data_IF_675559487744
#
_entry.id   IF_675559487744
#
_cell.length_a   1.000
_cell.length_b   1.000
_cell.length_c   1.000
_cell.angle_alpha   90.00
_cell.angle_beta   90.00
_cell.angle_gamma   90.00
#
_symmetry.space_group_name_H-M   'P 1'
#
loop_
_entity.id
_entity.type
_entity.pdbx_description
1 polymer ?
#
# COMPACT_ATOMS: atom_id res chain seq x y z
N UNK A 1 -10.03 5.83 26.40
CA UNK A 1 -9.41 6.50 25.01
C UNK A 1 -11.25 6.66 23.90
N UNK A 2 -12.20 7.47 24.62
CA UNK A 2 -13.27 7.74 23.85
C UNK A 2 -13.31 8.06 22.14
N UNK A 3 -12.55 7.29 21.45
CA UNK A 3 -13.01 7.41 20.01
C UNK A 3 -13.75 7.22 19.05
N UNK A 4 -14.01 7.03 18.29
CA UNK A 4 -14.80 6.13 17.07
C UNK A 4 -14.00 4.98 16.92
N UNK A 5 -14.40 3.63 16.35
CA UNK A 5 -13.88 2.59 15.68
C UNK A 5 -13.98 3.20 14.32
N UNK A 6 -12.99 3.40 13.64
CA UNK A 6 -13.03 3.47 11.74
C UNK A 6 -12.13 2.94 11.29
N UNK A 7 -12.87 2.32 10.15
CA UNK A 7 -12.16 1.63 9.33
C UNK A 7 -12.54 2.56 7.68
N UNK A 8 -11.35 3.21 7.05
CA UNK A 8 -10.89 3.59 5.69
C UNK A 8 -11.09 2.50 4.64
N UNK A 9 -11.85 2.76 3.29
CA UNK A 9 -11.50 1.64 2.40
C UNK A 9 -10.81 2.86 1.03
N UNK A 10 -9.95 2.02 0.26
CA UNK A 10 -9.59 2.58 -0.83
C UNK A 10 -7.73 3.02 -1.38
N UNK A 11 -7.57 3.43 -1.83
CA UNK A 11 -5.98 3.79 -2.04
C UNK A 11 -5.36 5.14 -2.33
N UNK A 12 -4.25 4.93 -2.52
CA UNK A 12 -3.26 6.02 -2.78
C UNK A 12 -3.61 6.99 -2.12
N UNK A 13 -3.34 8.34 -2.22
CA UNK A 13 -3.07 9.55 -1.10
C UNK A 13 -4.39 9.83 -0.47
N UNK A 14 -5.41 9.65 -1.27
CA UNK A 14 -6.03 9.82 -0.48
C UNK A 14 -6.60 9.08 0.80
N UNK A 15 -6.85 7.94 0.82
CA UNK A 15 -6.25 6.76 1.90
C UNK A 15 -5.98 7.04 2.85
N UNK A 16 -4.81 6.99 2.31
CA UNK A 16 -2.97 7.58 3.42
C UNK A 16 -3.63 8.98 4.47
N UNK A 17 -3.70 10.07 3.49
CA UNK A 17 -4.56 11.12 3.80
C UNK A 17 -5.60 10.89 5.20
N UNK A 18 -6.41 10.51 5.14
CA UNK A 18 -7.57 10.32 6.08
C UNK A 18 -7.09 9.38 7.08
N UNK A 19 -6.36 8.17 6.94
CA UNK A 19 -5.96 7.31 8.18
C UNK A 19 -4.58 8.28 9.08
N UNK A 20 -3.96 8.95 8.62
CA UNK A 20 -2.70 10.19 9.15
C UNK A 20 -3.49 11.05 9.79
N UNK A 21 -4.99 11.71 9.09
CA UNK A 21 -5.97 12.24 10.41
C UNK A 21 -6.28 12.07 11.06
N UNK A 22 -6.80 10.38 11.15
CA UNK A 22 -7.25 9.91 12.66
C UNK A 22 -6.57 9.31 13.55
N UNK A 23 -5.30 9.53 13.31
CA UNK A 23 -4.02 8.93 13.84
C UNK A 23 -4.53 9.67 15.34
N UNK A 24 -4.74 9.34 16.22
CA UNK A 24 -4.42 10.12 18.15
C UNK A 24 -6.54 10.47 18.09
N UNK A 25 -7.36 10.15 17.02
CA UNK A 25 -8.77 10.72 17.14
C UNK A 25 -9.82 9.42 17.25
N UNK A 26 -9.11 7.82 16.26
CA UNK A 26 -10.11 7.04 16.48
C UNK A 26 -9.77 5.98 17.63
N UNK A 27 -10.45 5.28 18.47
CA UNK A 27 -9.78 3.91 19.56
C UNK A 27 -9.52 2.86 18.49
N UNK A 28 -9.91 2.94 17.23
CA UNK A 28 -9.18 1.92 16.37
C UNK A 28 -9.54 2.52 14.97
N UNK A 29 -8.36 1.86 14.22
CA UNK A 29 -8.03 2.35 13.06
C UNK A 29 -7.92 1.68 12.50
N UNK A 30 -8.37 1.17 10.94
CA UNK A 30 -7.80 0.28 10.04
C UNK A 30 -8.16 0.99 8.64
N UNK A 31 -6.99 0.87 7.96
CA UNK A 31 -7.11 0.84 6.53
C UNK A 31 -7.08 -0.62 5.50
N UNK A 32 -8.50 -0.47 4.56
CA UNK A 32 -8.56 -1.72 3.62
C UNK A 32 -8.03 -0.98 2.54
N UNK A 33 -7.00 -1.90 1.83
CA UNK A 33 -6.69 -0.83 1.02
C UNK A 33 -6.60 -2.19 -0.68
N UNK A 34 -6.69 -1.34 -2.01
CA UNK A 34 -6.81 -1.87 -3.59
C UNK A 34 -5.13 -2.78 -3.56
N UNK A 35 -5.00 -3.45 -3.94
CA UNK A 35 -3.71 -4.40 -4.13
C UNK A 35 -3.54 -4.16 -5.68
N UNK A 36 -4.28 -3.38 -6.31
CA UNK A 36 -4.43 -4.02 -7.96
C UNK A 36 -3.84 -3.21 -9.14
N UNK A 37 -3.29 -2.25 -8.14
CA UNK A 37 -2.05 -1.20 -8.88
C UNK A 37 -0.73 -1.98 -9.70
N UNK A 38 -0.61 -1.88 -10.83
CA UNK A 38 -0.12 -2.22 -12.39
C UNK A 38 1.01 -0.99 -12.67
N UNK A 39 1.17 0.28 -11.74
CA UNK A 39 1.67 1.68 -12.26
C UNK A 39 3.26 1.28 -11.05
N UNK A 40 4.27 2.55 -11.60
CA UNK A 40 5.14 2.71 -11.54
C UNK A 40 6.42 1.54 -10.85
N UNK A 41 6.89 1.88 -9.06
CA UNK A 41 7.39 0.91 -8.58
C UNK A 41 6.72 -0.23 -8.37
N UNK A 42 5.56 -0.27 -7.66
CA UNK A 42 4.62 -1.30 -7.27
C UNK A 42 4.50 -2.36 -8.41
N UNK A 43 3.72 -1.65 -9.44
CA UNK A 43 3.93 -2.75 -10.91
C UNK A 43 4.82 -3.42 -10.95
N UNK A 44 6.13 -2.93 -11.12
CA UNK A 44 7.21 -3.75 -11.05
C UNK A 44 7.69 -4.81 -10.61
N UNK A 45 7.50 -4.48 -9.26
CA UNK A 45 7.66 -5.35 -8.26
C UNK A 45 6.53 -6.93 -8.17
N UNK A 46 5.14 -6.21 -8.11
CA UNK A 46 4.31 -6.68 -8.46
C UNK A 46 4.60 -8.33 -10.00
N UNK A 47 4.83 -7.57 -10.85
CA UNK A 47 5.25 -8.68 -12.14
C UNK A 47 5.87 -9.18 -11.95
N UNK A 48 7.41 -9.01 -11.26
CA UNK A 48 8.77 -9.37 -11.00
C UNK A 48 8.67 -10.27 -10.30
N UNK A 49 8.15 -10.88 -9.49
CA UNK A 49 7.99 -11.54 -7.91
C UNK A 49 6.68 -11.87 -7.23
N UNK A 50 5.87 -12.02 -7.91
CA UNK A 50 4.09 -12.29 -8.28
C UNK A 50 3.70 -12.44 -7.18
N UNK A 51 4.10 -11.08 -6.81
CA UNK A 51 3.33 -10.42 -5.22
C UNK A 51 2.01 -9.35 -5.71
N UNK A 52 1.75 -9.43 -4.52
CA UNK A 52 0.58 -7.89 -4.12
C UNK A 52 0.72 -7.02 -4.65
N UNK A 53 0.10 -5.63 -5.10
CA UNK A 53 1.03 -4.38 -4.87
C UNK A 53 1.27 -4.03 -3.88
N UNK A 54 2.36 -3.69 -3.67
CA UNK A 54 3.17 -3.06 -2.22
C UNK A 54 2.71 -1.63 -2.23
N UNK A 55 2.60 -0.66 -3.43
CA UNK A 55 2.92 0.63 -3.29
C UNK A 55 1.33 1.60 -2.02
N UNK A 56 0.07 0.99 -2.01
CA UNK A 56 -0.74 1.37 -1.48
C UNK A 56 -0.37 1.10 0.13
N UNK A 57 -0.46 -0.12 0.58
CA UNK A 57 0.19 -0.50 1.56
C UNK A 57 1.10 0.18 2.14
N UNK A 58 2.24 0.61 1.55
CA UNK A 58 3.40 0.94 2.12
C UNK A 58 2.79 2.64 2.42
N UNK A 59 1.99 2.65 1.54
CA UNK A 59 1.42 4.12 2.10
C UNK A 59 1.11 4.75 3.14
N UNK A 60 -0.52 3.48 3.12
CA UNK A 60 -0.98 3.34 4.75
C UNK A 60 -0.11 3.28 5.77
N UNK A 61 0.83 2.20 5.37
CA UNK A 61 2.01 1.96 7.07
C UNK A 61 2.70 3.35 7.32
N UNK A 62 3.39 4.02 6.46
CA UNK A 62 3.89 5.24 6.43
C UNK A 62 2.75 6.42 7.31
N UNK A 63 1.43 6.42 6.89
CA UNK A 63 1.02 7.11 7.12
C UNK A 63 0.59 6.94 9.08
N UNK A 64 0.31 5.77 8.93
CA UNK A 64 0.09 5.12 10.45
C UNK A 64 1.53 5.17 11.92
N UNK A 65 2.41 5.02 10.88
CA UNK A 65 4.22 5.26 11.45
C UNK A 65 4.45 6.71 12.24
N UNK A 66 4.77 6.87 13.48
CA UNK A 66 5.17 8.25 13.98
C UNK A 66 5.96 8.70 12.64
N UNK A 67 6.21 10.32 13.32
CA UNK A 67 7.42 11.01 12.85
C UNK A 67 8.63 10.89 13.06
N UNK A 68 9.51 10.17 11.70
CA UNK A 68 10.81 10.47 12.27
C UNK A 68 11.22 9.95 10.90
N UNK A 69 12.88 9.27 11.07
CA UNK A 69 13.47 8.30 10.21
C UNK A 69 12.49 7.20 9.80
N UNK A 70 11.91 6.41 10.61
CA UNK A 70 11.47 5.28 9.78
C UNK A 70 10.43 5.99 9.06
N UNK A 71 9.46 6.57 8.97
CA UNK A 71 8.59 7.25 8.30
C UNK A 71 9.21 7.74 7.09
N UNK A 72 10.14 8.46 7.04
CA UNK A 72 10.69 8.99 6.14
C UNK A 72 11.82 7.43 4.95
N UNK A 73 12.03 6.69 5.99
CA UNK A 73 12.32 5.38 4.95
C UNK A 73 11.45 4.77 3.96
N UNK A 74 10.19 4.73 4.84
CA UNK A 74 9.14 3.81 4.17
C UNK A 74 9.19 4.42 2.80
N UNK A 75 8.81 5.99 2.72
CA UNK A 75 8.66 6.73 1.80
C UNK A 75 9.75 7.37 0.90
N UNK A 76 11.11 7.59 1.33
CA UNK A 76 12.02 7.58 0.37
C UNK A 76 12.15 6.10 -0.81
N UNK A 77 11.89 7.79 -2.11
CA UNK A 77 12.60 6.73 -3.42
C UNK A 77 14.19 6.83 -3.69
N UNK A 78 14.94 5.84 -3.88
CA UNK A 78 16.03 6.25 -4.62
C UNK A 78 16.30 6.60 -5.45
N UNK A 79 17.37 7.63 -5.69
CA UNK A 79 17.35 8.46 -7.05
C UNK A 79 18.71 7.75 -8.24
N UNK A 80 18.97 6.75 -7.42
CA UNK A 80 20.32 6.39 -8.76
C UNK A 80 20.16 5.27 -8.05
N UNK A 81 21.34 4.10 -8.78
CA UNK A 81 21.38 2.34 -8.62
C UNK A 81 20.64 1.99 -9.46
N UNK A 82 20.82 0.49 -8.57
CA UNK A 82 19.49 -0.38 -9.11
C UNK A 82 18.53 -0.65 -8.49
N UNK A 83 18.51 0.61 -7.46
CA UNK A 83 16.80 0.44 -6.64
C UNK A 83 16.41 1.89 -7.37
N UNK A 84 16.64 2.24 -8.25
CA UNK A 84 16.44 4.05 -8.54
C UNK A 84 14.99 3.69 -9.33
N UNK A 85 14.16 4.98 -8.33
CA UNK A 85 12.96 4.47 -8.73
C UNK A 85 11.80 3.61 -8.10
N UNK A 86 12.82 3.21 -7.16
CA UNK A 86 12.01 2.38 -6.00
C UNK A 86 11.74 3.05 -4.63
N UNK A 87 10.44 3.30 -3.77
CA UNK A 87 10.36 3.52 -2.80
C UNK A 87 11.14 2.22 -1.68
N UNK A 88 11.94 2.66 -0.36
CA UNK A 88 12.24 1.57 0.14
C UNK A 88 11.17 0.80 1.07
N UNK A 89 10.55 1.60 1.51
CA UNK A 89 9.44 0.42 1.76
C UNK A 89 8.66 -0.42 0.83
N UNK A 90 8.39 0.05 -0.42
CA UNK A 90 7.96 -1.08 -1.27
C UNK A 90 9.37 -2.21 -1.52
N UNK A 91 10.28 -2.08 -1.07
CA UNK A 91 11.24 -3.20 -1.26
C UNK A 91 11.35 -3.96 -0.15
N UNK A 92 11.35 -3.42 1.19
CA UNK A 92 11.10 -3.74 2.08
C UNK A 92 10.46 -4.68 2.48
N UNK A 93 8.72 -4.65 2.01
CA UNK A 93 7.22 -5.18 1.66
C UNK A 93 7.60 -6.50 0.58
N UNK A 94 8.30 -6.42 -0.46
CA UNK A 94 8.16 -7.08 -1.36
C UNK A 94 9.84 -8.44 -0.95
N UNK A 95 10.03 -7.79 -0.26
CA UNK A 95 11.39 -9.26 0.20
C UNK A 95 10.69 -9.93 1.42
N UNK A 96 9.65 -9.43 2.51
CA UNK A 96 8.67 -9.72 3.49
C UNK A 96 7.75 -10.90 2.73
N UNK A 97 7.23 -10.41 1.39
CA UNK A 97 5.75 -11.10 0.41
C UNK A 97 6.66 -12.07 0.11
N UNK A 98 7.92 -12.16 -0.22
CA UNK A 98 8.48 -13.54 -0.43
C UNK A 98 8.61 -14.29 0.52
N UNK A 99 9.14 -13.85 1.28
CA UNK A 99 9.47 -14.68 3.00
C UNK A 99 7.89 -15.45 2.97
N UNK A 100 6.69 -14.55 3.10
CA UNK A 100 5.59 -14.93 3.70
C UNK A 100 4.37 -14.33 2.95
N UNK A 101 3.95 -15.23 2.05
CA UNK A 101 2.97 -15.18 1.21
C UNK A 101 1.74 -14.83 1.79
N UNK A 102 1.50 -14.69 2.88
CA UNK A 102 0.22 -14.07 3.86
C UNK A 102 0.43 -12.67 3.58
N UNK A 103 -0.18 -11.40 2.89
CA UNK A 103 0.10 -10.16 3.15
C UNK A 103 -0.48 -9.18 4.22
N UNK A 104 -1.65 -10.32 4.81
CA UNK A 104 -1.91 -9.84 6.27
C UNK A 104 -1.08 -10.00 7.83
N UNK A 105 -0.48 -11.09 7.39
CA UNK A 105 0.71 -11.31 8.53
C UNK A 105 1.81 -10.34 8.07
N UNK A 106 2.65 -10.36 7.09
CA UNK A 106 3.36 -9.19 6.79
C UNK A 106 3.17 -7.57 7.01
N UNK A 107 1.84 -7.10 7.06
CA UNK A 107 1.41 -5.80 6.97
C UNK A 107 1.51 -5.79 8.83
N UNK A 108 1.06 -7.09 9.54
CA UNK A 108 0.68 -7.05 10.82
C UNK A 108 2.46 -7.24 11.40
N UNK A 109 3.08 -7.78 10.96
CA UNK A 109 4.45 -7.54 11.45
C UNK A 109 5.03 -6.01 11.25
N UNK A 110 5.02 -5.39 10.18
CA UNK A 110 5.22 -4.35 10.17
C UNK A 110 4.97 -2.97 10.86
N UNK A 111 3.89 -3.03 11.29
CA UNK A 111 2.96 -2.53 11.94
C UNK A 111 3.00 -2.23 13.37
N UNK A 112 3.80 -3.58 13.69
CA UNK A 112 4.58 -3.82 15.08
C UNK A 112 6.04 -3.13 14.97
N UNK A 113 6.82 -3.34 13.81
CA UNK A 113 8.14 -3.32 13.92
C UNK A 113 8.20 -1.39 13.88
N UNK A 114 7.49 -0.42 13.23
CA UNK A 114 7.47 0.94 12.90
C UNK A 114 6.54 1.51 14.52
N UNK A 115 5.56 0.99 15.06
CA UNK A 115 5.37 1.13 16.22
C UNK A 115 4.19 2.64 15.07
N UNK A 116 3.46 1.66 14.21
CA UNK A 116 2.24 2.05 13.61
C UNK A 116 1.15 2.06 14.41
N UNK A 117 0.10 3.33 14.41
CA UNK A 117 -0.83 3.83 15.45
C UNK A 117 -1.94 3.15 14.60
N UNK A 118 -1.96 1.85 13.94
CA UNK A 118 -3.79 1.01 13.04
C UNK A 118 -2.59 0.28 12.45
N UNK A 119 -4.03 -0.46 11.87
CA UNK A 119 -3.63 -1.48 11.15
C UNK A 119 -3.98 -1.30 9.50
N UNK A 120 -3.25 -2.16 8.56
CA UNK A 120 -4.29 -2.28 7.15
C UNK A 120 -3.66 -2.91 7.07
N UNK A 121 -5.10 -3.70 6.01
CA UNK A 121 -5.20 -4.60 5.41
C UNK A 121 -5.22 -4.69 3.91
N UNK A 122 -4.91 -5.61 3.31
CA UNK A 122 -5.19 -5.21 1.90
C UNK A 122 -6.61 -5.76 1.43
N UNK A 123 -7.19 -4.96 0.29
CA UNK A 123 -8.51 -5.69 0.02
C UNK A 123 -8.59 -7.25 -0.66
N UNK A 124 -8.06 -7.81 -0.72
CA UNK A 124 -7.41 -9.24 -1.44
C UNK A 124 -6.31 -9.50 -0.51
N UNK A 125 -5.74 -11.10 -0.44
CA UNK A 125 -4.51 -11.69 -0.48
C UNK A 125 -3.98 -12.02 -1.13
N UNK A 126 -4.58 -12.21 -2.68
CA UNK A 126 -3.87 -12.21 -4.13
C UNK A 126 -3.73 -10.94 -5.03
N UNK A 127 -2.91 -11.22 -6.03
CA UNK A 127 -2.84 -10.73 -7.16
C UNK A 127 -3.93 -10.33 -7.88
N UNK A 128 -4.43 -9.12 -8.00
CA UNK A 128 -5.62 -8.70 -8.78
C UNK A 128 -5.61 -7.89 -9.66
N UNK A 129 -5.75 -8.26 -10.85
CA UNK A 129 -5.98 -7.12 -12.03
C UNK A 129 -7.82 -6.57 -12.08
N UNK A 130 -7.33 -4.86 -12.22
CA UNK A 130 -8.54 -4.33 -12.52
C UNK A 130 -8.89 -4.21 -14.04
N UNK A 131 -10.51 -3.84 -14.01
CA UNK A 131 -11.01 -4.04 -15.25
C UNK A 131 -11.94 -3.53 -15.88
N UNK A 132 -12.17 -2.70 -17.03
CA UNK A 132 -13.02 -1.60 -17.29
C UNK A 132 -13.87 -2.08 -18.36
N UNK A 133 -15.01 -2.24 -18.22
CA UNK A 133 -15.66 -2.59 -19.50
C UNK A 133 -15.80 -0.85 -19.86
N UNK A 134 -16.27 -0.62 -21.69
CA UNK A 134 -15.86 0.83 -22.22
C UNK A 134 -16.87 0.03 -23.48
N UNK A 135 -17.13 1.32 -23.61
CA UNK A 135 -17.72 1.84 -25.06
C UNK A 135 -16.51 1.10 -26.49
N UNK A 136 -15.93 0.95 -25.94
CA UNK A 136 -14.44 0.60 -26.92
C UNK A 136 -14.19 -0.81 -27.02
N UNK A 137 -14.43 -1.25 -25.64
CA UNK A 137 -14.35 -2.82 -25.21
C UNK A 137 -13.69 -3.24 -24.07
N UNK A 138 -13.42 -4.42 -23.60
CA UNK A 138 -12.36 -4.18 -22.04
C UNK A 138 -11.16 -3.99 -22.37
N UNK A 139 -10.62 -3.37 -20.95
CA UNK A 139 -9.02 -2.32 -20.76
C UNK A 139 -9.12 -3.38 -19.97
N UNK A 140 -8.07 -3.45 -19.40
CA UNK A 140 -7.27 -4.54 -18.66
C UNK A 140 -6.06 -3.47 -17.65
N UNK A 141 -5.71 -3.41 -16.25
CA UNK A 141 -5.09 -2.60 -15.98
C UNK A 141 -5.34 -1.17 -15.24
N UNK A 142 -4.94 -0.91 -14.18
CA UNK A 142 -5.38 0.34 -13.44
C UNK A 142 -4.82 1.36 -14.69
N UNK A 143 -3.18 1.66 -15.15
CA UNK A 143 -2.48 2.97 -15.70
C UNK A 143 -3.27 2.67 -16.76
N UNK A 144 -4.12 1.16 -17.78
CA UNK A 144 -4.63 1.25 -18.71
C UNK A 144 -6.18 2.12 -18.95
N UNK A 145 -6.63 1.98 -17.80
CA UNK A 145 -7.84 2.34 -18.07
C UNK A 145 -7.85 3.37 -17.35
N UNK A 146 -6.99 4.06 -16.61
CA UNK A 146 -6.65 5.50 -16.62
C UNK A 146 -6.31 6.32 -17.56
N UNK A 147 -5.83 5.57 -18.46
CA UNK A 147 -5.43 6.39 -20.07
C UNK A 147 -6.37 6.19 -21.32
N UNK A 148 -7.65 5.75 -20.78
CA UNK A 148 -8.52 4.87 -21.84
C UNK A 148 -9.59 6.32 -21.36
N UNK A 149 -9.51 7.12 -20.45
CA UNK A 149 -10.87 8.63 -20.55
C UNK A 149 -10.72 9.50 -21.55
#
# INVERSE_FOLDING_TARGET
MTGPSVVAIGGGHGLSTVLEAMVGRASSLIGVVSVADDGGSSGRLRRDLDIVAPGDMRRCLAALTPEGLMRDALEHRFESGVLAGHPAGNVVLAAMLELEPDPVVVMDTLVEMVGARGRVLPATSVAVDLVATTERGTVKGQVAISESG
#
